data_IF_465208718003
#
_entry.id   IF_465208718003
#
_cell.length_a   1.000
_cell.length_b   1.000
_cell.length_c   1.000
_cell.angle_alpha   90.00
_cell.angle_beta   90.00
_cell.angle_gamma   90.00
#
_symmetry.space_group_name_H-M   'P 1'
#
loop_
_entity.id
_entity.type
_entity.pdbx_description
1 polymer ?
#
# COMPACT_ATOMS: atom_id res chain seq x y z
N UNK A 1 -6.14 18.41 16.31
CA UNK A 1 -5.45 17.97 17.79
C UNK A 1 -5.27 16.19 17.47
N UNK A 2 -6.34 15.87 18.64
CA UNK A 2 -6.64 14.20 18.51
C UNK A 2 -5.83 13.40 17.00
N UNK A 3 -6.50 13.53 16.00
CA UNK A 3 -5.82 13.36 14.63
C UNK A 3 -4.22 13.01 14.37
N UNK A 4 -3.91 14.52 14.78
CA UNK A 4 -2.40 14.34 14.86
C UNK A 4 -1.53 13.54 15.89
N UNK A 5 -1.85 13.54 16.78
CA UNK A 5 -1.75 12.51 18.14
C UNK A 5 -2.03 11.10 18.05
N UNK A 6 -3.17 10.96 17.10
CA UNK A 6 -3.26 9.11 16.74
C UNK A 6 -2.33 8.83 15.72
N UNK A 7 -1.86 10.20 14.39
CA UNK A 7 -1.18 9.79 13.60
C UNK A 7 -0.05 9.22 14.09
N UNK A 8 0.56 10.38 15.30
CA UNK A 8 2.28 10.46 15.52
C UNK A 8 2.09 9.06 16.47
N UNK A 9 1.19 8.36 17.44
CA UNK A 9 1.46 7.21 17.98
C UNK A 9 1.31 5.95 17.38
N UNK A 10 0.32 6.24 15.87
CA UNK A 10 0.49 4.90 15.15
C UNK A 10 1.98 4.85 14.21
N UNK A 11 2.32 5.89 13.79
CA UNK A 11 3.83 5.76 12.82
C UNK A 11 5.39 6.30 13.67
N UNK A 12 5.38 6.20 14.76
CA UNK A 12 6.17 6.48 16.33
C UNK A 12 6.86 4.95 16.01
N UNK A 13 6.13 4.03 15.96
CA UNK A 13 5.72 2.64 16.07
C UNK A 13 6.00 1.82 14.72
N UNK A 14 5.82 2.92 13.53
CA UNK A 14 6.20 1.72 12.53
C UNK A 14 7.82 1.82 11.78
N UNK A 15 8.21 1.37 12.58
CA UNK A 15 9.68 0.68 11.99
C UNK A 15 9.15 -0.67 10.44
N UNK A 16 9.49 -0.43 9.61
CA UNK A 16 9.01 -1.19 8.19
C UNK A 16 10.64 -1.83 8.90
N UNK A 17 9.93 -3.34 9.08
CA UNK A 17 11.23 -4.53 9.26
C UNK A 17 11.42 -4.61 7.99
N UNK A 18 12.60 -4.14 7.59
CA UNK A 18 13.00 -4.91 6.61
C UNK A 18 12.99 -6.33 6.39
N UNK A 19 11.89 -7.07 6.40
CA UNK A 19 12.11 -8.91 6.63
C UNK A 19 13.33 -9.09 5.57
N UNK A 20 13.73 -10.32 5.95
CA UNK A 20 15.21 -10.81 5.80
C UNK A 20 15.07 -11.30 3.82
N UNK A 21 13.99 -11.38 3.51
CA UNK A 21 13.26 -11.29 1.79
C UNK A 21 13.67 -10.46 1.14
N UNK A 22 12.82 -9.43 2.00
CA UNK A 22 13.42 -8.12 1.51
C UNK A 22 14.79 -7.40 0.84
N UNK A 23 15.08 -7.88 2.28
CA UNK A 23 16.67 -7.02 1.98
C UNK A 23 17.04 -8.08 1.04
N UNK A 24 17.45 -9.23 0.59
CA UNK A 24 17.88 -9.80 -0.14
C UNK A 24 16.97 -9.84 -1.54
N UNK A 25 16.01 -9.52 -1.69
CA UNK A 25 15.02 -9.00 -2.89
C UNK A 25 15.62 -7.66 -3.43
N UNK A 26 15.76 -6.46 -2.32
CA UNK A 26 16.43 -5.34 -2.43
C UNK A 26 18.18 -5.23 -2.92
N UNK A 27 18.96 -6.67 -2.29
CA UNK A 27 20.43 -6.46 -3.02
C UNK A 27 20.33 -6.94 -4.43
N UNK A 28 19.65 -7.95 -4.54
CA UNK A 28 19.65 -8.33 -6.17
C UNK A 28 18.88 -7.37 -6.45
N UNK A 29 18.39 -6.15 -6.57
CA UNK A 29 17.15 -5.50 -7.20
C UNK A 29 18.37 -4.57 -7.60
N UNK A 30 19.37 -3.58 -6.59
CA UNK A 30 20.68 -3.31 -6.86
C UNK A 30 21.16 -3.61 -8.49
N UNK A 31 21.66 -4.52 -7.99
CA UNK A 31 22.52 -5.09 -9.05
C UNK A 31 21.84 -5.43 -10.67
N UNK A 32 20.76 -5.57 -10.54
CA UNK A 32 19.39 -5.69 -11.75
C UNK A 32 18.88 -4.72 -11.91
N UNK A 33 18.83 -3.35 -11.44
CA UNK A 33 18.39 -2.41 -12.12
C UNK A 33 18.66 -1.71 -12.86
N UNK A 34 17.70 -1.62 -14.03
CA UNK A 34 17.76 -0.93 -15.63
C UNK A 34 17.51 -2.28 -16.60
N UNK A 35 18.30 -2.16 -17.53
CA UNK A 35 18.28 -3.03 -18.30
C UNK A 35 18.61 -4.55 -18.35
N UNK A 36 18.06 -5.52 -18.84
CA UNK A 36 18.71 -6.61 -18.56
C UNK A 36 19.59 -7.53 -19.51
N UNK A 37 21.16 -6.58 -19.44
CA UNK A 37 22.36 -7.16 -20.45
C UNK A 37 23.01 -8.35 -19.98
N UNK A 38 23.47 -8.96 -20.93
CA UNK A 38 24.38 -10.13 -21.31
C UNK A 38 24.94 -10.66 -19.59
N UNK A 39 25.57 -9.49 -18.80
CA UNK A 39 26.38 -9.95 -17.92
C UNK A 39 25.29 -9.94 -16.55
N UNK A 40 24.39 -9.59 -16.60
CA UNK A 40 23.14 -9.54 -15.76
C UNK A 40 22.91 -10.78 -15.30
N UNK A 41 22.49 -11.70 -17.19
CA UNK A 41 22.00 -12.65 -17.46
C UNK A 41 22.82 -13.79 -16.61
N UNK A 42 24.42 -13.57 -16.65
CA UNK A 42 25.24 -14.61 -16.53
C UNK A 42 25.29 -14.52 -14.96
N UNK A 43 25.04 -12.92 -14.33
CA UNK A 43 24.88 -13.18 -12.64
C UNK A 43 23.56 -14.47 -12.41
N UNK A 44 22.56 -14.10 -12.85
CA UNK A 44 21.69 -14.64 -12.66
C UNK A 44 21.45 -16.40 -12.76
N UNK A 45 22.18 -16.45 -13.99
CA UNK A 45 22.60 -17.89 -14.07
C UNK A 45 23.29 -18.81 -12.75
N UNK A 46 24.51 -17.87 -12.17
CA UNK A 46 25.33 -18.28 -11.72
C UNK A 46 24.71 -18.11 -10.21
N UNK A 47 23.85 -17.69 -9.87
CA UNK A 47 23.19 -17.54 -8.32
C UNK A 47 22.06 -18.65 -8.68
N UNK A 48 21.53 -19.33 -9.89
CA UNK A 48 20.85 -20.43 -9.96
C UNK A 48 21.60 -21.55 -9.74
N UNK A 49 22.55 -21.58 -10.33
CA UNK A 49 23.96 -22.71 -10.00
C UNK A 49 23.96 -22.77 -8.98
N UNK A 50 24.25 -21.77 -8.12
CA UNK A 50 24.63 -22.16 -6.43
C UNK A 50 23.66 -22.89 -5.99
N UNK A 51 22.06 -21.65 -5.94
CA UNK A 51 20.95 -22.67 -5.61
C UNK A 51 21.06 -23.79 -5.74
N UNK A 52 20.87 -24.36 -7.03
CA UNK A 52 20.59 -25.63 -7.71
C UNK A 52 21.70 -26.37 -6.86
N UNK A 53 23.10 -26.15 -6.52
CA UNK A 53 24.22 -27.18 -6.15
C UNK A 53 24.00 -27.28 -4.68
N UNK A 54 23.51 -26.45 -3.78
CA UNK A 54 22.94 -26.76 -2.60
C UNK A 54 21.98 -27.24 -2.35
N UNK A 55 20.92 -27.13 -3.03
CA UNK A 55 19.55 -28.10 -3.10
C UNK A 55 20.09 -29.96 -3.05
N UNK A 56 20.75 -30.08 -4.40
CA UNK A 56 21.07 -31.07 -4.66
C UNK A 56 21.79 -31.73 -3.67
N UNK A 57 23.29 -31.01 -2.50
CA UNK A 57 23.76 -31.01 -2.23
C UNK A 57 23.09 -31.68 -0.57
N UNK A 58 22.29 -31.04 -0.20
CA UNK A 58 21.37 -31.39 0.94
C UNK A 58 20.42 -32.19 0.60
N UNK A 59 20.09 -32.48 -0.44
CA UNK A 59 19.12 -33.61 -0.71
C UNK A 59 19.92 -34.87 -0.68
N UNK A 60 21.18 -35.06 -1.44
CA UNK A 60 22.23 -36.07 -1.00
C UNK A 60 22.51 -36.71 1.10
N UNK A 61 22.76 -35.57 1.39
CA UNK A 61 22.98 -35.56 2.58
C UNK A 61 21.61 -35.87 3.32
N UNK A 62 20.41 -35.71 2.87
CA UNK A 62 19.39 -36.14 3.45
C UNK A 62 19.02 -38.20 3.13
N UNK A 63 19.30 -38.13 1.71
CA UNK A 63 19.82 -39.87 1.52
C UNK A 63 20.39 -40.36 2.07
N UNK A 64 21.89 -39.48 2.07
CA UNK A 64 22.91 -40.75 3.14
C UNK A 64 21.93 -40.95 5.10
N UNK A 65 21.54 -39.76 5.29
CA UNK A 65 20.92 -39.88 6.73
C UNK A 65 19.20 -41.10 7.08
N UNK A 66 19.07 -40.71 5.44
CA UNK A 66 17.45 -42.04 5.84
C UNK A 66 18.42 -43.14 5.61
N UNK A 67 18.99 -43.21 4.79
CA UNK A 67 19.86 -44.73 4.29
C UNK A 67 20.74 -45.20 5.88
N UNK A 68 21.39 -44.62 6.47
CA UNK A 68 21.95 -44.69 8.02
C UNK A 68 23.61 -44.79 7.54
N UNK A 69 23.90 -44.25 6.69
CA UNK A 69 25.30 -43.87 5.97
C UNK A 69 26.29 -43.42 6.48
N UNK A 70 25.18 -42.06 7.47
CA UNK A 70 25.82 -40.79 8.11
C UNK A 70 25.10 -40.77 9.45
N UNK A 71 26.00 -40.56 10.62
CA UNK A 71 25.01 -40.36 11.45
C UNK A 71 24.50 -38.41 11.35
N UNK A 72 23.79 -38.56 12.63
CA UNK A 72 22.75 -37.89 13.04
C UNK A 72 23.93 -36.31 13.40
N UNK A 73 24.90 -36.16 14.20
CA UNK A 73 25.99 -35.41 14.71
C UNK A 73 26.59 -34.61 13.26
N UNK A 74 26.90 -35.50 12.32
CA UNK A 74 27.91 -35.77 11.05
C UNK A 74 26.40 -34.72 9.68
N UNK A 75 25.15 -35.23 9.96
CA UNK A 75 24.26 -34.60 9.63
C UNK A 75 24.23 -33.20 9.54
N UNK A 76 23.86 -32.71 10.73
CA UNK A 76 23.72 -31.79 11.06
C UNK A 76 24.72 -30.63 10.97
N UNK A 77 26.29 -30.88 11.08
CA UNK A 77 27.58 -30.27 10.70
C UNK A 77 27.47 -29.81 9.17
N UNK A 78 26.98 -31.04 8.50
CA UNK A 78 27.07 -31.02 6.85
C UNK A 78 26.25 -29.56 6.73
N UNK A 79 25.05 -29.76 6.99
CA UNK A 79 23.89 -29.21 6.75
C UNK A 79 23.96 -27.74 7.08
N UNK A 80 24.92 -27.50 8.24
CA UNK A 80 25.17 -26.08 8.42
C UNK A 80 26.10 -25.22 7.87
N UNK A 81 27.33 -26.10 7.00
CA UNK A 81 27.64 -26.04 6.20
C UNK A 81 27.54 -25.80 5.01
N UNK A 82 26.32 -25.73 4.54
CA UNK A 82 25.91 -25.26 3.39
C UNK A 82 25.15 -24.33 3.47
N UNK A 83 26.10 -23.02 2.32
CA UNK A 83 25.94 -22.00 2.58
C UNK A 83 24.15 -21.78 1.88
N UNK A 84 22.89 -21.63 2.38
CA UNK A 84 21.59 -21.81 1.96
C UNK A 84 20.87 -21.31 2.67
N UNK A 85 20.32 -20.00 2.48
CA UNK A 85 19.42 -19.60 2.99
C UNK A 85 17.78 -19.64 2.17
N UNK A 86 16.87 -20.12 2.87
CA UNK A 86 15.56 -20.60 2.34
C UNK A 86 14.98 -19.03 1.81
N UNK A 87 15.43 -18.08 2.65
CA UNK A 87 14.76 -16.26 2.67
C UNK A 87 15.75 -15.95 1.34
N UNK A 88 16.82 -15.79 1.16
CA UNK A 88 17.39 -15.62 0.03
C UNK A 88 16.95 -16.40 -1.05
N UNK A 89 16.58 -17.97 -1.31
CA UNK A 89 16.56 -18.58 -2.16
C UNK A 89 14.83 -17.83 -2.71
N UNK A 90 14.03 -17.83 -2.15
CA UNK A 90 12.70 -16.90 -2.07
C UNK A 90 12.97 -15.65 -2.67
N UNK A 91 13.41 -15.09 -2.41
CA UNK A 91 14.04 -13.66 -2.59
C UNK A 91 14.04 -13.76 -4.60
N UNK A 92 15.16 -14.66 -4.83
CA UNK A 92 16.03 -15.13 -6.06
C UNK A 92 14.70 -15.13 -6.64
N UNK A 93 14.02 -16.39 -6.50
CA UNK A 93 13.05 -16.67 -7.34
C UNK A 93 11.99 -15.39 -7.30
N UNK A 94 11.33 -14.71 -6.61
CA UNK A 94 10.47 -13.46 -7.16
C UNK A 94 11.64 -11.91 -8.18
N UNK A 95 12.72 -12.25 -8.08
CA UNK A 95 13.86 -11.66 -9.17
C UNK A 95 13.23 -12.19 -10.52
N UNK A 96 13.86 -13.54 -10.42
CA UNK A 96 13.63 -14.29 -11.78
C UNK A 96 12.62 -13.99 -12.38
N UNK A 97 11.07 -14.23 -11.62
CA UNK A 97 9.41 -13.53 -12.20
C UNK A 97 9.11 -12.57 -12.79
N UNK A 98 10.35 -11.54 -12.21
CA UNK A 98 10.25 -10.32 -12.54
C UNK A 98 10.51 -9.90 -13.72
N UNK A 99 12.04 -10.69 -13.71
CA UNK A 99 13.11 -10.28 -15.28
C UNK A 99 12.07 -11.85 -16.31
N UNK A 100 11.21 -12.84 -15.83
CA UNK A 100 11.03 -13.56 -17.07
C UNK A 100 9.23 -12.55 -17.38
N UNK A 101 8.92 -11.90 -16.55
CA UNK A 101 7.62 -10.64 -16.79
C UNK A 101 8.43 -9.65 -17.57
N UNK A 102 9.62 -8.96 -17.71
CA UNK A 102 10.13 -7.86 -18.48
C UNK A 102 10.14 -8.75 -19.57
N UNK A 103 11.16 -9.47 -20.09
CA UNK A 103 11.18 -10.21 -21.11
C UNK A 103 9.83 -9.96 -22.05
N UNK A 104 8.75 -10.91 -21.48
CA UNK A 104 7.65 -11.24 -22.19
C UNK A 104 7.08 -9.59 -22.49
N UNK A 105 7.19 -8.51 -21.88
CA UNK A 105 7.02 -7.07 -22.16
C UNK A 105 7.73 -6.61 -22.95
N UNK A 106 8.96 -6.43 -22.88
CA UNK A 106 9.91 -6.70 -24.18
C UNK A 106 9.42 -7.04 -25.82
N UNK A 107 9.52 -8.16 -25.39
CA UNK A 107 8.73 -8.44 -26.80
C UNK A 107 7.47 -8.42 -27.34
N UNK A 108 6.72 -7.61 -26.39
CA UNK A 108 5.42 -6.81 -27.25
C UNK A 108 6.13 -5.45 -27.66
N UNK A 109 6.95 -5.38 -27.96
CA UNK A 109 7.80 -4.11 -28.12
C UNK A 109 7.67 -2.38 -27.32
N UNK A 110 7.44 -2.74 -26.19
CA UNK A 110 7.33 -2.18 -24.33
C UNK A 110 8.84 -1.73 -23.42
N UNK A 111 9.43 -1.06 -23.58
CA UNK A 111 10.52 -0.53 -22.99
C UNK A 111 10.16 -0.71 -21.46
N UNK A 112 10.43 -2.33 -20.89
CA UNK A 112 10.72 -2.51 -19.81
C UNK A 112 11.64 -2.85 -18.85
N UNK A 113 11.76 -2.04 -17.93
CA UNK A 113 13.57 -2.42 -17.18
C UNK A 113 12.68 -2.53 -15.75
N UNK A 114 13.85 -3.77 -15.54
CA UNK A 114 13.84 -4.05 -13.77
C UNK A 114 14.34 -2.74 -13.12
N UNK A 115 13.25 -2.83 -11.97
CA UNK A 115 12.93 -1.85 -10.66
C UNK A 115 12.65 -2.68 -9.65
N UNK A 116 13.42 -2.05 -8.62
CA UNK A 116 12.46 -2.49 -7.01
C UNK A 116 10.71 -2.44 -7.06
N UNK A 117 10.42 -3.64 -6.68
CA UNK A 117 9.46 -3.37 -6.43
C UNK A 117 8.69 -3.10 -5.34
N UNK A 118 9.03 -3.73 -4.63
CA UNK A 118 8.88 -3.62 -3.07
C UNK A 118 8.04 -2.50 -2.46
N UNK A 119 8.38 -1.54 -2.90
CA UNK A 119 7.55 -0.48 -2.60
C UNK A 119 6.83 -0.06 -2.93
N UNK A 120 6.66 -0.61 -4.08
CA UNK A 120 5.16 -0.63 -5.38
C UNK A 120 3.91 -1.25 -4.55
N UNK A 121 4.49 -2.61 -4.29
CA UNK A 121 3.66 -3.80 -3.68
C UNK A 121 3.28 -3.19 -2.07
N UNK A 122 3.79 -2.44 -1.42
CA UNK A 122 3.21 -1.90 -0.32
C UNK A 122 2.02 -0.71 -0.74
N UNK A 123 1.86 -0.51 -1.56
CA UNK A 123 0.72 0.92 -1.98
C UNK A 123 -0.37 -0.20 -3.31
N UNK A 124 0.76 -1.09 -3.50
CA UNK A 124 -0.43 -1.50 -5.03
C UNK A 124 -0.29 -3.44 -4.85
N UNK A 125 0.01 -3.81 -4.15
CA UNK A 125 -0.17 -5.20 -3.95
C UNK A 125 -1.00 -6.08 -3.28
N UNK A 126 -1.47 -7.34 -2.88
CA UNK A 126 -2.35 -7.98 -2.28
C UNK A 126 -2.01 -7.59 -0.95
N UNK A 127 -1.08 -7.84 -0.40
CA UNK A 127 -0.27 -7.01 1.45
C UNK A 127 -0.83 -5.57 1.39
N UNK A 128 -0.89 -5.04 0.72
CA UNK A 128 -1.22 -3.75 0.90
C UNK A 128 -3.08 -3.33 1.33
N UNK A 129 -4.13 -4.20 0.84
CA UNK A 129 -5.49 -4.24 1.19
C UNK A 129 -5.24 -3.79 2.25
N UNK A 130 -4.85 -4.82 3.18
CA UNK A 130 -5.27 -4.67 5.02
C UNK A 130 -4.68 -3.01 5.54
N UNK A 131 -3.68 -2.72 5.06
CA UNK A 131 -3.31 -1.47 5.04
C UNK A 131 -3.79 0.07 4.67
N UNK A 132 -4.40 -0.11 3.45
CA UNK A 132 -5.13 1.17 2.57
C UNK A 132 -6.88 0.68 3.35
N UNK A 133 -7.05 -0.25 3.78
CA UNK A 133 -8.32 -0.21 4.78
C UNK A 133 -8.25 0.18 5.61
N UNK A 134 -7.24 -0.24 6.71
CA UNK A 134 -6.73 0.85 7.73
C UNK A 134 -6.99 2.39 7.52
N UNK A 135 -5.83 2.85 6.77
CA UNK A 135 -6.01 4.20 6.37
C UNK A 135 -7.65 4.95 5.74
N UNK A 136 -8.18 4.25 5.28
CA UNK A 136 -10.04 4.17 4.78
C UNK A 136 -10.74 4.71 6.32
N UNK A 137 -10.37 3.95 6.70
CA UNK A 137 -11.17 3.78 8.12
C UNK A 137 -10.26 5.18 8.97
N UNK A 138 -9.45 5.22 8.75
CA UNK A 138 -8.77 6.38 9.67
C UNK A 138 -9.41 7.79 9.25
N UNK A 139 -9.85 7.56 7.67
CA UNK A 139 -10.21 8.92 7.08
C UNK A 139 -11.06 9.05 7.00
N UNK A 140 -12.41 8.08 7.57
CA UNK A 140 -13.81 8.47 7.10
C UNK A 140 -14.33 8.44 8.90
N UNK A 141 -13.50 7.87 9.59
CA UNK A 141 -13.46 8.35 11.28
C UNK A 141 -13.00 10.04 11.66
N UNK A 142 -12.17 10.58 11.16
CA UNK A 142 -11.95 12.34 11.39
C UNK A 142 -13.24 12.75 10.73
N UNK A 143 -13.59 12.27 9.39
CA UNK A 143 -14.16 13.32 8.58
C UNK A 143 -15.88 12.81 9.47
N UNK A 144 -16.00 11.69 9.72
CA UNK A 144 -17.41 11.64 10.38
C UNK A 144 -17.25 12.16 11.81
N UNK A 145 -16.25 12.05 12.43
CA UNK A 145 -15.83 13.14 13.72
C UNK A 145 -16.46 14.78 13.45
N UNK A 146 -15.67 15.45 12.01
CA UNK A 146 -15.65 16.64 11.97
C UNK A 146 -17.03 17.39 11.44
N UNK A 147 -17.34 16.38 10.40
CA UNK A 147 -18.31 16.65 9.62
C UNK A 147 -19.60 16.67 10.47
N UNK A 148 -19.92 14.95 10.22
CA UNK A 148 -21.23 15.03 11.41
C UNK A 148 -21.75 15.96 12.06
N UNK A 149 -20.75 16.68 12.81
CA UNK A 149 -21.32 17.46 13.70
C UNK A 149 -21.76 18.81 12.92
N UNK A 150 -21.15 19.41 11.94
CA UNK A 150 -21.37 20.90 11.47
C UNK A 150 -23.03 20.93 11.19
N UNK A 151 -23.27 20.13 10.35
CA UNK A 151 -25.04 20.14 9.72
C UNK A 151 -26.19 19.77 10.89
N UNK A 152 -25.44 19.19 11.90
CA UNK A 152 -26.46 19.00 12.90
C UNK A 152 -26.27 20.01 13.75
N UNK A 153 -25.91 20.60 14.03
CA UNK A 153 -25.33 21.99 15.44
C UNK A 153 -26.33 22.93 14.66
N UNK A 154 -26.50 23.19 13.21
CA UNK A 154 -26.78 24.52 12.44
C UNK A 154 -28.30 24.20 12.42
N UNK A 155 -29.02 22.85 12.34
CA UNK A 155 -30.03 22.32 12.64
C UNK A 155 -30.82 22.47 14.20
N UNK A 156 -30.10 22.35 15.42
CA UNK A 156 -30.23 22.16 16.59
C UNK A 156 -30.21 23.55 16.76
N UNK A 157 -29.54 24.37 16.78
CA UNK A 157 -29.58 25.50 16.92
C UNK A 157 -30.44 26.63 16.31
N UNK A 158 -31.04 26.08 15.24
CA UNK A 158 -32.56 27.24 14.33
C UNK A 158 -31.21 28.62 13.79
N UNK A 159 -29.98 28.55 13.23
CA UNK A 159 -29.38 29.18 12.86
C UNK A 159 -29.66 29.13 11.57
N UNK A 160 -29.77 27.88 10.38
CA UNK A 160 -30.62 27.65 9.33
C UNK A 160 -31.52 28.99 9.11
N UNK A 161 -32.24 28.83 9.97
CA UNK A 161 -33.36 30.20 9.73
C UNK A 161 -32.82 31.74 9.77
N UNK A 162 -32.04 31.90 10.27
CA UNK A 162 -31.27 33.18 10.43
C UNK A 162 -30.17 33.50 8.89
N UNK A 163 -29.84 32.31 8.84
CA UNK A 163 -28.74 32.19 7.54
C UNK A 163 -30.00 32.38 5.94
N UNK A 164 -31.13 31.99 6.25
CA UNK A 164 -32.01 32.36 5.05
C UNK A 164 -32.33 33.64 5.20
N UNK A 165 -32.81 34.37 5.88
CA UNK A 165 -32.73 35.76 6.04
C UNK A 165 -31.68 36.57 5.73
N UNK A 166 -30.38 36.09 5.56
CA UNK A 166 -29.44 36.72 5.64
C UNK A 166 -29.07 37.52 4.21
N UNK A 167 -28.28 38.54 4.25
CA UNK A 167 -28.05 39.14 2.76
C UNK A 167 -27.21 38.43 2.30
N UNK A 168 -26.45 37.60 1.84
CA UNK A 168 -25.74 36.36 1.22
C UNK A 168 -26.60 35.59 0.84
N UNK A 169 -27.76 35.71 1.38
CA UNK A 169 -28.71 33.93 1.53
C UNK A 169 -28.22 32.38 1.87
N UNK A 170 -29.09 31.95 1.38
CA UNK A 170 -29.00 30.20 1.71
C UNK A 170 -28.15 29.71 1.00
N UNK A 171 -27.72 29.65 -0.84
CA UNK A 171 -27.21 29.26 -1.19
C UNK A 171 -25.57 29.41 -1.16
N UNK A 172 -25.01 31.07 -1.35
CA UNK A 172 -23.96 31.56 -1.18
C UNK A 172 -23.14 30.50 0.00
N UNK A 173 -24.05 30.36 1.48
CA UNK A 173 -23.81 30.09 2.82
C UNK A 173 -23.36 28.42 2.45
N UNK A 174 -24.02 27.55 1.95
CA UNK A 174 -23.93 26.13 1.24
C UNK A 174 -22.99 26.36 0.27
N UNK A 175 -22.44 27.19 -0.23
CA UNK A 175 -21.73 26.91 -1.52
C UNK A 175 -20.25 26.77 -0.69
N UNK A 176 -20.39 28.15 0.27
CA UNK A 176 -18.87 27.78 1.37
C UNK A 176 -18.57 27.00 1.78
N UNK A 177 -19.74 26.29 2.49
CA UNK A 177 -19.58 25.19 3.39
C UNK A 177 -18.97 24.06 2.33
N UNK A 178 -19.53 23.87 1.39
CA UNK A 178 -18.87 22.38 0.23
C UNK A 178 -17.63 22.52 -0.13
N UNK A 179 -17.01 23.92 -0.23
CA UNK A 179 -15.97 24.42 -0.39
C UNK A 179 -15.03 24.13 0.84
N UNK A 180 -15.66 24.28 2.00
CA UNK A 180 -14.66 23.95 2.96
C UNK A 180 -14.71 22.47 3.62
N UNK A 181 -15.78 21.88 3.43
CA UNK A 181 -15.98 20.35 3.36
C UNK A 181 -14.77 19.66 1.95
N UNK A 182 -14.61 20.17 1.51
CA UNK A 182 -13.76 19.45 0.22
C UNK A 182 -12.51 20.01 0.56
N UNK A 183 -11.83 20.73 0.86
CA UNK A 183 -10.36 21.37 1.66
C UNK A 183 -10.47 20.39 3.20
N UNK A 184 -11.63 20.47 4.04
CA UNK A 184 -11.74 19.39 5.03
C UNK A 184 -11.06 18.06 4.92
N UNK A 185 -12.03 17.16 3.96
CA UNK A 185 -11.98 15.89 2.86
C UNK A 185 -10.65 15.84 2.50
N UNK A 186 -9.68 16.43 1.70
CA UNK A 186 -8.51 16.82 1.18
C UNK A 186 -7.51 16.60 2.07
N UNK A 187 -7.71 17.72 3.33
CA UNK A 187 -6.74 17.60 4.55
C UNK A 187 -6.49 16.52 5.00
N UNK A 188 -7.79 15.66 5.44
CA UNK A 188 -8.08 14.55 5.91
C UNK A 188 -7.01 13.33 5.30
N UNK A 189 -7.69 13.35 3.81
CA UNK A 189 -6.82 12.53 3.06
C UNK A 189 -5.25 12.21 2.64
N UNK A 190 -5.02 13.78 2.92
CA UNK A 190 -3.19 13.92 3.11
C UNK A 190 -2.69 13.29 4.13
N UNK A 191 -3.32 13.90 5.42
CA UNK A 191 -2.86 13.63 7.04
C UNK A 191 -3.16 11.89 7.17
N UNK A 192 -3.95 11.44 6.20
CA UNK A 192 -4.65 9.90 6.86
C UNK A 192 -3.27 8.79 5.97
N UNK A 193 -3.01 9.10 4.74
CA UNK A 193 -2.25 8.42 3.82
C UNK A 193 -0.45 8.85 3.94
N UNK A 194 -0.27 10.53 4.03
CA UNK A 194 1.31 10.68 4.00
C UNK A 194 2.22 9.92 4.68
N UNK A 195 1.85 9.86 6.17
CA UNK A 195 2.82 9.07 7.00
C UNK A 195 3.09 7.78 7.00
N UNK A 196 2.52 7.15 5.75
CA UNK A 196 2.97 5.91 4.86
C UNK A 196 3.42 6.23 3.91
N UNK A 197 3.35 7.09 3.20
CA UNK A 197 3.74 7.18 2.37
C UNK A 197 5.37 8.10 2.49
N UNK A 198 5.56 8.43 3.76
CA UNK A 198 6.83 9.31 4.23
C UNK A 198 7.46 7.80 4.83
N UNK A 199 7.36 6.98 5.04
CA UNK A 199 8.06 5.80 5.94
C UNK A 199 8.62 4.81 4.86
N UNK A 200 7.22 4.88 3.71
CA UNK A 200 8.21 3.96 2.88
C UNK A 200 9.20 4.27 1.99
N UNK A 201 8.83 5.65 1.64
CA UNK A 201 10.05 6.70 0.88
C UNK A 201 11.24 6.84 1.69
N UNK A 202 11.43 6.84 2.96
CA UNK A 202 12.34 6.94 4.10
C UNK A 202 13.37 5.21 4.00
N UNK A 203 12.12 4.29 3.78
CA UNK A 203 12.77 2.39 4.09
C UNK A 203 13.51 2.74 2.62
N UNK A 204 12.70 2.40 1.04
CA UNK A 204 13.12 1.85 0.42
C UNK A 204 13.38 2.92 -0.82
N UNK A 205 12.64 3.93 -0.42
CA UNK A 205 12.48 5.17 -1.90
C UNK A 205 11.72 4.67 -2.83
N UNK A 206 11.75 5.57 -4.38
CA UNK A 206 10.89 5.33 -5.15
C UNK A 206 11.76 5.47 -6.78
N UNK A 207 12.21 3.93 -6.62
CA UNK A 207 13.11 4.20 -7.99
C UNK A 207 12.52 4.03 -9.15
N UNK A 208 12.63 4.67 -10.20
CA UNK A 208 12.15 4.29 -11.67
C UNK A 208 10.48 4.79 -11.56
N UNK A 209 10.49 6.35 -10.93
CA UNK A 209 8.89 6.60 -10.93
C UNK A 209 8.67 7.49 -12.87
N UNK A 210 9.95 7.12 -13.61
CA UNK A 210 9.60 7.57 -15.18
C UNK A 210 9.55 5.96 -15.70
N UNK A 211 8.98 5.01 -15.43
CA UNK A 211 9.27 3.57 -16.20
C UNK A 211 7.80 3.47 -16.23
N UNK A 212 7.54 2.84 -17.59
CA UNK A 212 5.84 2.67 -17.69
C UNK A 212 5.49 1.48 -16.43
N UNK A 213 4.22 1.59 -16.40
CA UNK A 213 3.76 1.10 -14.83
C UNK A 213 3.92 -0.83 -14.98
N UNK A 214 3.56 -1.13 -16.40
CA UNK A 214 4.04 -2.64 -16.50
C UNK A 214 5.35 -3.34 -16.22
N UNK A 215 6.31 -2.51 -15.74
CA UNK A 215 7.46 -3.31 -15.13
C UNK A 215 7.10 -3.63 -13.50
N UNK A 216 6.50 -3.26 -13.10
CA UNK A 216 5.57 -4.05 -11.98
C UNK A 216 4.57 -5.47 -11.92
N UNK A 217 5.27 -6.37 -11.60
CA UNK A 217 4.49 -7.60 -11.44
C UNK A 217 3.00 -7.69 -11.27
N UNK A 218 2.70 -7.24 -10.47
CA UNK A 218 1.00 -7.01 -9.88
C UNK A 218 0.12 -5.61 -10.94
N UNK A 219 0.82 -5.33 -11.40
CA UNK A 219 0.39 -3.93 -12.53
C UNK A 219 0.43 -4.55 -13.80
N UNK A 220 1.03 -6.03 -14.34
CA UNK A 220 1.18 -6.26 -15.79
C UNK A 220 -0.31 -5.84 -16.96
N UNK A 221 -1.31 -5.71 -15.97
CA UNK A 221 -2.52 -5.71 -16.58
C UNK A 221 -3.16 -4.30 -16.86
N UNK A 222 -1.76 -3.52 -16.67
CA UNK A 222 -2.43 -2.27 -17.04
C UNK A 222 -2.25 -1.69 -18.51
N UNK A 223 -2.92 -0.75 -18.72
CA UNK A 223 -2.98 0.25 -20.11
C UNK A 223 -1.57 0.75 -20.28
N UNK A 224 -0.40 0.42 -21.40
CA UNK A 224 0.81 0.91 -21.69
C UNK A 224 1.24 2.24 -21.40
N UNK A 225 0.13 3.23 -21.33
CA UNK A 225 0.29 4.99 -21.78
C UNK A 225 0.48 5.37 -20.23
N UNK A 226 0.69 4.81 -18.99
CA UNK A 226 0.85 5.34 -18.10
C UNK A 226 2.35 4.98 -17.55
N UNK A 227 3.09 5.83 -16.89
CA UNK A 227 4.11 5.89 -15.93
C UNK A 227 3.62 5.62 -14.50
N UNK A 228 4.69 4.55 -13.41
CA UNK A 228 4.69 4.82 -12.43
C UNK A 228 4.39 5.98 -11.53
N UNK A 229 4.74 7.40 -11.53
CA UNK A 229 4.31 8.27 -11.47
C UNK A 229 2.75 8.77 -11.40
N UNK A 230 2.49 8.53 -13.42
CA UNK A 230 1.15 8.88 -13.13
C UNK A 230 -0.18 7.67 -12.61
N UNK A 231 0.54 6.79 -12.32
CA UNK A 231 -0.58 5.88 -11.83
C UNK A 231 -0.59 6.27 -10.35
N UNK A 232 0.94 6.45 -9.26
CA UNK A 232 0.67 6.94 -8.26
C UNK A 232 -0.19 8.37 -8.47
N UNK A 233 -0.35 9.57 -9.10
CA UNK A 233 -0.68 10.25 -8.54
C UNK A 233 -2.42 10.54 -9.26
N UNK A 234 -2.47 9.38 -9.76
CA UNK A 234 -4.00 8.97 -10.10
C UNK A 234 -4.97 8.38 -9.02
N UNK A 235 -4.34 7.74 -8.43
CA UNK A 235 -4.56 6.74 -7.00
C UNK A 235 -4.43 7.88 -5.59
N UNK A 236 -3.58 8.76 -5.86
CA UNK A 236 -3.93 10.05 -5.23
C UNK A 236 -5.16 11.11 -5.32
N UNK A 237 -5.25 11.14 -6.64
CA UNK A 237 -6.11 12.20 -6.94
C UNK A 237 -7.96 10.89 -6.63
N UNK A 238 -7.95 9.90 -6.91
CA UNK A 238 -9.13 8.80 -6.79
C UNK A 238 -8.95 8.82 -4.99
N UNK A 239 -8.41 8.55 -4.29
CA UNK A 239 -8.12 9.04 -2.37
C UNK A 239 -9.22 10.25 -2.30
N UNK A 240 -8.81 11.37 -2.87
CA UNK A 240 -8.75 12.73 -2.99
C UNK A 240 -10.65 12.91 -3.29
N UNK A 241 -11.07 12.49 -3.96
CA UNK A 241 -12.46 12.33 -4.78
C UNK A 241 -13.04 11.15 -3.70
N UNK A 242 -12.65 10.29 -3.49
CA UNK A 242 -13.43 9.25 -2.18
C UNK A 242 -13.60 10.19 -1.00
N UNK A 243 -12.65 11.13 -0.61
CA UNK A 243 -12.54 11.87 0.92
C UNK A 243 -13.86 12.86 0.30
N UNK A 244 -13.81 13.53 -0.79
CA UNK A 244 -14.52 14.61 -0.89
C UNK A 244 -16.03 14.13 -1.09
N UNK A 245 -16.08 13.17 -1.62
CA UNK A 245 -17.69 12.30 -1.84
C UNK A 245 -18.56 12.03 -0.75
N UNK A 246 -17.03 11.60 0.32
CA UNK A 246 -17.97 10.64 1.34
C UNK A 246 -17.84 12.16 2.34
N UNK A 247 -17.26 13.14 2.43
CA UNK A 247 -17.32 14.32 2.99
C UNK A 247 -19.06 15.01 2.52
N UNK A 248 -18.95 15.03 1.19
CA UNK A 248 -20.53 15.93 1.13
C UNK A 248 -21.91 14.74 1.51
N UNK A 249 -21.23 13.31 1.51
CA UNK A 249 -22.43 12.43 1.76
C UNK A 249 -22.98 12.44 3.47
N UNK A 250 -21.59 12.95 3.98
CA UNK A 250 -21.63 12.71 5.67
C UNK A 250 -22.67 13.93 6.30
N UNK A 251 -22.34 15.41 5.16
CA UNK A 251 -22.92 16.53 5.88
C UNK A 251 -24.28 16.57 5.42
N UNK A 252 -24.81 16.12 4.08
CA UNK A 252 -26.06 15.67 3.55
C UNK A 252 -26.70 14.79 4.94
N UNK A 253 -26.22 14.08 5.36
CA UNK A 253 -26.80 13.04 6.79
C UNK A 253 -27.09 14.44 7.74
N UNK A 254 -25.90 14.60 8.32
CA UNK A 254 -26.07 15.73 9.16
C UNK A 254 -26.86 16.73 9.24
N UNK A 255 -27.09 17.49 8.20
CA UNK A 255 -28.48 18.35 7.46
C UNK A 255 -29.61 18.36 7.89
N UNK A 256 -29.80 16.76 7.67
CA UNK A 256 -31.10 15.94 8.13
C UNK A 256 -31.47 15.48 9.37
N UNK A 257 -30.15 15.57 10.26
CA UNK A 257 -30.58 14.93 11.71
C UNK A 257 -30.52 16.08 12.56
N UNK A 258 -31.26 16.63 13.48
CA UNK A 258 -30.77 17.63 14.17
C UNK A 258 -30.06 16.83 15.60
N UNK A 259 -30.26 15.55 15.68
CA UNK A 259 -29.40 14.69 17.13
C UNK A 259 -27.80 14.90 16.01
N UNK A 260 -26.77 14.91 16.79
CA UNK A 260 -25.26 15.12 16.38
C UNK A 260 -24.82 13.32 17.04
N UNK A 261 -25.48 12.61 17.96
CA UNK A 261 -25.02 11.48 17.78
C UNK A 261 -25.73 10.57 17.04
N UNK A 262 -27.30 10.48 16.43
CA UNK A 262 -27.47 9.67 15.37
C UNK A 262 -27.12 10.04 13.95
N UNK A 263 -26.78 11.02 13.85
CA UNK A 263 -25.93 11.96 12.35
C UNK A 263 -24.29 11.18 12.30
N UNK A 264 -23.73 10.77 13.39
CA UNK A 264 -22.39 10.65 13.71
C UNK A 264 -22.85 8.69 13.59
N UNK A 265 -23.89 8.37 14.30
CA UNK A 265 -23.93 6.57 14.20
C UNK A 265 -24.01 6.27 12.64
N UNK A 266 -25.32 7.38 12.32
CA UNK A 266 -25.45 7.01 10.58
C UNK A 266 -24.19 6.96 9.37
N UNK A 267 -23.22 8.05 10.17
CA UNK A 267 -21.65 8.20 9.17
C UNK A 267 -21.11 7.46 9.46
N UNK A 268 -20.58 6.88 10.38
CA UNK A 268 -19.79 5.53 10.96
C UNK A 268 -20.61 4.22 10.27
N UNK A 269 -21.73 3.91 10.71
CA UNK A 269 -22.34 2.65 9.89
C UNK A 269 -21.97 2.60 8.60
N UNK A 270 -22.61 4.04 8.07
CA UNK A 270 -22.61 3.30 5.93
C UNK A 270 -20.73 3.68 5.41
N UNK A 271 -19.84 4.26 6.36
CA UNK A 271 -18.52 4.33 6.02
C UNK A 271 -17.44 3.70 6.42
N UNK A 272 -17.89 2.92 7.80
CA UNK A 272 -16.48 2.44 8.54
C UNK A 272 -16.95 0.86 8.55
N UNK A 273 -18.44 0.32 8.74
CA UNK A 273 -18.87 -0.73 9.31
C UNK A 273 -18.38 -1.91 7.80
N UNK A 274 -18.29 -0.94 6.83
CA UNK A 274 -18.02 -1.94 5.65
C UNK A 274 -17.10 -2.62 5.70
N UNK A 275 -15.72 -1.36 5.93
CA UNK A 275 -14.27 -1.66 5.65
C UNK A 275 -13.96 -2.43 7.48
N UNK A 276 -14.68 -2.40 8.16
CA UNK A 276 -14.08 -2.86 9.31
C UNK A 276 -14.86 -4.61 8.98
N UNK A 277 -15.85 -5.04 8.21
CA UNK A 277 -15.70 -6.36 7.82
C UNK A 277 -14.85 -6.95 6.78
N UNK A 278 -14.36 -5.94 5.54
CA UNK A 278 -13.70 -6.46 4.84
C UNK A 278 -12.23 -6.46 5.53
N UNK A 279 -11.95 -5.82 6.38
CA UNK A 279 -10.54 -6.05 6.97
C UNK A 279 -10.93 -7.34 7.81
N UNK A 280 -11.80 -7.99 8.39
CA UNK A 280 -12.19 -9.21 9.39
C UNK A 280 -11.92 -10.19 7.79
N UNK A 281 -12.87 -10.17 6.99
CA UNK A 281 -12.12 -10.84 6.00
C UNK A 281 -11.13 -11.27 5.35
N UNK A 282 -10.39 -10.32 5.13
CA UNK A 282 -8.82 -10.21 4.66
C UNK A 282 -7.88 -10.55 5.64
N UNK A 283 -8.01 -11.96 6.00
CA UNK A 283 -7.54 -12.31 7.42
C UNK A 283 -7.07 -13.41 6.64
N UNK A 284 -7.60 -14.36 6.04
CA UNK A 284 -6.74 -15.15 5.03
C UNK A 284 -6.22 -15.23 3.67
#
# INVERSE_FOLDING_TARGET
KLFLCLQFVTYKNITYHIFSEDYYYGYYSQILEGELNAEKRAYLASEEYRFSGASDEMEKLNRQYENSEIDYDFYLFSLNEIDYDPRERTAFKRVVAQCESIDAINQSGIPARFVNQTPYELFFGSASIKANLGDFMKLFFVLALTISSCGSIETQSQVKILIAVSAKGKHSVNLNKMIIIALVGLTAAALAFAPRIVAVYNTYGFPGLNLPIRSLLSLSRVPHSLDISRGLIFIGASVGVIAVASGFIMYYISQRNPNRIIALALSSLIFIAPLAVCCFFTRY
#
